data_IF_899113160559
#
_entry.id   IF_899113160559
#
_cell.length_a   1.000
_cell.length_b   1.000
_cell.length_c   1.000
_cell.angle_alpha   90.00
_cell.angle_beta   90.00
_cell.angle_gamma   90.00
#
_symmetry.space_group_name_H-M   'P 1'
#
loop_
_entity.id
_entity.type
_entity.pdbx_description
1 polymer ?
#
# COMPACT_ATOMS: atom_id res chain seq x y z
N UNK A 1 5.13 1.24 37.10
CA UNK A 1 3.90 1.04 38.07
C UNK A 1 3.37 2.68 37.71
N UNK A 2 2.30 2.62 36.81
CA UNK A 2 1.54 3.93 36.44
C UNK A 2 0.60 4.17 37.70
N UNK A 3 0.57 5.51 38.30
CA UNK A 3 -0.08 6.06 39.93
C UNK A 3 -1.29 5.95 38.96
N UNK A 4 -2.42 5.98 39.44
CA UNK A 4 -3.60 6.29 39.21
C UNK A 4 -4.30 7.18 40.64
N UNK A 5 -5.02 8.29 40.29
CA UNK A 5 -5.82 9.02 41.34
C UNK A 5 -7.09 9.28 40.78
N UNK A 6 -8.32 9.50 41.74
CA UNK A 6 -9.65 9.32 41.26
C UNK A 6 -9.84 10.46 42.17
N UNK A 7 -10.34 11.27 41.80
CA UNK A 7 -11.15 12.88 42.20
C UNK A 7 -12.32 12.97 42.03
N UNK A 8 -13.07 12.76 43.07
CA UNK A 8 -14.79 12.56 43.57
C UNK A 8 -15.31 13.85 44.03
N UNK A 9 -15.80 14.48 43.04
CA UNK A 9 -16.37 16.07 43.16
C UNK A 9 -18.02 15.95 43.28
N UNK A 10 -18.58 16.48 44.81
CA UNK A 10 -19.82 16.32 44.51
C UNK A 10 -20.47 17.40 45.48
N UNK A 11 -21.15 17.93 45.21
CA UNK A 11 -21.75 19.14 46.51
C UNK A 11 -20.81 20.46 46.89
N UNK A 12 -20.13 20.87 45.83
CA UNK A 12 -18.80 21.88 46.24
C UNK A 12 -17.46 20.85 47.21
N UNK A 13 -17.66 19.63 47.44
CA UNK A 13 -16.40 19.15 47.97
C UNK A 13 -15.55 18.33 47.15
N UNK A 14 -14.08 18.45 47.19
CA UNK A 14 -13.61 17.32 46.65
C UNK A 14 -12.83 16.00 47.49
N UNK A 15 -12.95 15.23 46.99
CA UNK A 15 -11.86 14.20 47.66
C UNK A 15 -11.30 13.31 46.93
N UNK A 16 -9.51 13.19 47.23
CA UNK A 16 -8.89 12.71 45.94
C UNK A 16 -8.05 11.52 47.05
N UNK A 17 -8.12 10.58 46.05
CA UNK A 17 -8.06 8.88 45.93
C UNK A 17 -6.50 8.69 45.61
N UNK A 18 -5.66 8.12 45.38
CA UNK A 18 -4.30 7.19 45.01
C UNK A 18 -4.42 5.76 45.46
N UNK A 19 -3.83 5.04 44.47
CA UNK A 19 -4.03 3.61 43.88
C UNK A 19 -2.65 3.13 44.89
N UNK A 20 -2.93 2.48 46.32
CA UNK A 20 -1.59 1.55 46.15
C UNK A 20 -1.86 0.26 46.61
N UNK A 21 -1.34 -0.32 45.50
CA UNK A 21 -1.29 -1.37 45.71
C UNK A 21 -2.93 -1.89 44.99
N UNK A 22 -3.06 -1.71 44.35
CA UNK A 22 -4.62 -1.70 44.19
C UNK A 22 -5.87 -1.74 44.99
N UNK A 23 -5.27 -0.85 46.03
CA UNK A 23 -6.68 -0.45 47.08
C UNK A 23 -6.68 1.20 46.92
N UNK A 24 -7.63 1.38 46.91
CA UNK A 24 -7.81 3.56 47.00
C UNK A 24 -7.51 3.78 48.32
N UNK A 25 -7.11 4.51 48.56
CA UNK A 25 -6.86 5.18 49.90
C UNK A 25 -6.92 6.88 49.42
N UNK A 26 -7.44 7.65 50.69
CA UNK A 26 -7.44 9.39 50.50
C UNK A 26 -5.66 9.72 50.52
N UNK A 27 -6.03 10.80 49.90
CA UNK A 27 -4.54 11.54 49.57
C UNK A 27 -5.45 12.67 50.13
N UNK A 28 -4.32 13.12 51.11
CA UNK A 28 -4.45 14.52 51.64
C UNK A 28 -4.15 15.41 50.77
N UNK A 29 -5.02 16.16 50.55
CA UNK A 29 -3.98 17.53 49.53
C UNK A 29 -4.28 18.88 50.16
N UNK A 30 -3.37 19.30 50.61
CA UNK A 30 -3.38 20.63 51.25
C UNK A 30 -3.56 19.87 52.52
N UNK A 31 -3.33 19.18 53.08
CA UNK A 31 -3.12 18.29 54.29
C UNK A 31 -4.83 18.30 54.78
N UNK A 32 -5.24 18.08 53.95
CA UNK A 32 -6.69 18.25 54.59
C UNK A 32 -7.82 16.86 53.59
N UNK A 33 -8.25 15.70 54.51
CA UNK A 33 -8.93 14.32 53.42
C UNK A 33 -10.20 14.87 52.73
N UNK A 34 -10.88 16.13 52.72
CA UNK A 34 -11.36 16.66 52.03
C UNK A 34 -11.18 18.29 51.72
N UNK A 35 -11.77 18.84 50.46
CA UNK A 35 -11.39 20.12 50.17
C UNK A 35 -12.93 20.78 49.82
N UNK A 36 -13.14 21.93 50.32
CA UNK A 36 -14.27 22.54 49.87
C UNK A 36 -13.28 23.70 48.40
N UNK A 37 -14.65 23.44 47.27
CA UNK A 37 -14.39 23.77 46.02
C UNK A 37 -14.50 25.47 45.76
N UNK A 38 -15.52 26.12 46.53
CA UNK A 38 -15.92 27.33 46.93
C UNK A 38 -14.70 28.26 46.67
N UNK A 39 -13.45 28.11 47.36
CA UNK A 39 -12.37 29.09 46.64
C UNK A 39 -11.46 28.46 46.35
N UNK A 40 -11.60 27.20 45.60
CA UNK A 40 -10.64 26.55 44.85
C UNK A 40 -11.09 25.76 43.58
N UNK A 41 -10.49 25.63 42.70
CA UNK A 41 -10.65 25.02 41.54
C UNK A 41 -10.14 23.68 41.38
N UNK A 42 -10.61 22.84 40.70
CA UNK A 42 -10.17 21.41 40.85
C UNK A 42 -8.75 21.11 39.85
N UNK A 43 -8.73 22.30 39.10
CA UNK A 43 -7.59 22.78 38.23
C UNK A 43 -6.22 22.56 39.17
N UNK A 44 -6.80 23.26 40.16
CA UNK A 44 -5.75 23.76 41.21
C UNK A 44 -5.38 23.01 42.41
N UNK A 45 -5.70 21.82 42.20
CA UNK A 45 -5.69 20.51 43.19
C UNK A 45 -4.84 19.23 42.25
N UNK A 46 -5.26 19.45 40.87
CA UNK A 46 -4.45 18.49 40.15
C UNK A 46 -3.29 19.51 40.22
N UNK A 47 -2.72 20.88 39.97
CA UNK A 47 -1.54 21.40 39.73
C UNK A 47 -0.60 21.06 41.19
N UNK A 48 -1.27 20.87 42.26
CA UNK A 48 -0.84 20.69 44.18
C UNK A 48 -0.48 19.22 43.98
N UNK A 49 -1.08 17.74 43.44
CA UNK A 49 -0.96 16.99 43.09
C UNK A 49 0.87 16.69 41.97
N UNK A 50 0.46 17.12 41.59
CA UNK A 50 1.75 17.37 40.60
C UNK A 50 2.83 18.44 41.07
N UNK A 51 2.89 19.09 42.49
CA UNK A 51 3.90 19.72 43.20
C UNK A 51 4.32 18.59 44.16
N UNK A 52 3.22 17.90 44.71
CA UNK A 52 3.73 17.08 45.26
C UNK A 52 4.38 15.79 45.23
N UNK A 53 4.07 15.28 44.15
CA UNK A 53 4.62 14.04 43.69
C UNK A 53 5.97 14.52 43.02
N UNK A 54 6.23 15.47 42.75
CA UNK A 54 7.82 16.10 42.16
C UNK A 54 8.56 15.85 41.48
N UNK A 55 7.76 14.94 40.49
CA UNK A 55 8.72 14.00 39.54
C UNK A 55 9.13 14.68 38.16
N UNK A 56 9.81 13.82 37.52
CA UNK A 56 10.52 14.49 36.60
C UNK A 56 9.86 14.68 35.14
N UNK A 57 8.45 13.35 35.33
CA UNK A 57 7.68 13.54 34.24
C UNK A 57 6.41 14.07 34.43
N UNK A 58 6.25 14.51 34.99
CA UNK A 58 5.18 15.61 35.32
C UNK A 58 3.99 15.07 35.59
N UNK A 59 3.19 15.17 35.11
CA UNK A 59 2.01 14.00 35.13
C UNK A 59 1.30 13.07 33.76
N UNK A 60 2.89 12.77 32.94
CA UNK A 60 2.68 12.26 31.81
C UNK A 60 2.48 10.66 31.75
N UNK A 61 3.09 9.66 33.22
CA UNK A 61 2.31 8.41 33.53
C UNK A 61 1.47 8.56 34.57
N UNK A 62 0.20 9.40 34.96
CA UNK A 62 -0.25 9.51 35.73
C UNK A 62 -1.78 9.29 35.21
N UNK A 63 -2.77 7.83 35.38
CA UNK A 63 -4.08 7.92 35.34
C UNK A 63 -5.15 8.95 36.30
N UNK A 64 -6.09 9.90 35.63
CA UNK A 64 -6.98 10.75 36.76
C UNK A 64 -8.39 9.87 36.18
N UNK A 65 -9.06 9.66 37.13
CA UNK A 65 -10.34 9.50 37.44
C UNK A 65 -10.78 10.11 37.63
N UNK A 66 -11.80 11.38 36.98
CA UNK A 66 -13.01 12.63 37.69
C UNK A 66 -14.06 12.24 38.01
N UNK A 67 -14.64 11.94 39.30
CA UNK A 67 -15.95 12.24 39.10
C UNK A 67 -17.03 13.19 39.44
N UNK A 68 -17.41 13.33 38.88
CA UNK A 68 -18.49 15.12 38.94
C UNK A 68 -19.62 15.03 38.83
N UNK A 69 -20.37 15.95 39.80
CA UNK A 69 -21.85 16.03 39.82
C UNK A 69 -22.54 17.25 38.58
N UNK A 70 -21.58 17.86 38.08
CA UNK A 70 -21.75 18.92 37.24
C UNK A 70 -20.67 18.93 36.57
N UNK A 71 -20.70 18.30 34.62
CA UNK A 71 -19.43 18.81 33.92
C UNK A 71 -19.17 20.59 34.38
N UNK A 72 -19.53 21.33 35.06
CA UNK A 72 -18.69 22.14 35.19
C UNK A 72 -17.33 22.25 35.89
N UNK A 73 -17.58 21.48 36.98
CA UNK A 73 -16.56 21.39 37.92
C UNK A 73 -14.76 20.92 37.08
N UNK A 74 -14.83 20.41 36.12
CA UNK A 74 -13.80 20.17 35.13
C UNK A 74 -13.37 21.34 33.98
N UNK A 75 -13.85 22.62 34.53
CA UNK A 75 -13.34 23.37 33.94
C UNK A 75 -12.09 23.76 34.32
N UNK A 76 -11.48 24.04 33.29
CA UNK A 76 -9.68 24.13 33.31
C UNK A 76 -9.00 23.19 33.36
N UNK A 77 -9.72 21.81 33.85
CA UNK A 77 -9.10 20.73 33.65
C UNK A 77 -8.35 20.08 32.69
N UNK A 78 -8.91 19.85 31.04
CA UNK A 78 -8.29 20.61 29.81
C UNK A 78 -7.22 20.73 29.50
N UNK A 79 -6.88 21.99 29.96
CA UNK A 79 -5.81 22.74 30.41
C UNK A 79 -4.82 22.76 31.08
N UNK A 80 -5.24 22.33 31.73
CA UNK A 80 -3.91 22.51 33.09
C UNK A 80 -3.32 20.80 32.60
N UNK A 81 -4.08 19.67 32.62
CA UNK A 81 -3.51 18.63 31.99
C UNK A 81 -2.67 18.32 30.66
N UNK A 82 -3.40 18.97 29.48
CA UNK A 82 -2.69 20.10 28.51
C UNK A 82 -0.88 20.43 29.07
N UNK A 83 -0.90 20.82 29.42
CA UNK A 83 0.27 21.65 30.62
C UNK A 83 1.18 20.77 30.96
N UNK A 84 0.84 19.90 31.80
CA UNK A 84 1.33 18.75 32.60
C UNK A 84 1.74 17.40 31.81
N UNK A 85 0.96 17.66 30.19
CA UNK A 85 1.41 16.63 29.07
C UNK A 85 0.82 15.11 29.72
N UNK A 86 -0.46 15.37 30.75
CA UNK A 86 -1.15 14.15 30.80
C UNK A 86 -2.49 14.08 29.81
N UNK A 87 -2.45 12.76 28.99
CA UNK A 87 -3.36 12.38 28.00
C UNK A 87 -3.75 11.26 28.61
N UNK A 88 -3.79 10.58 30.00
CA UNK A 88 -4.75 9.56 30.87
C UNK A 88 -5.45 9.99 31.89
N UNK A 89 -6.60 11.30 31.39
CA UNK A 89 -7.60 11.15 32.49
C UNK A 89 -9.16 11.22 31.39
N UNK A 90 -10.21 10.88 32.45
CA UNK A 90 -11.42 10.61 31.98
C UNK A 90 -11.94 11.75 33.24
N UNK A 91 -13.42 11.95 32.65
CA UNK A 91 -14.85 12.60 33.26
C UNK A 91 -15.73 12.02 33.40
N UNK A 92 -15.85 11.30 34.63
CA UNK A 92 -17.83 10.86 34.54
C UNK A 92 -18.65 11.20 35.78
N UNK A 93 -19.92 11.32 35.08
CA UNK A 93 -20.79 12.04 35.63
C UNK A 93 -21.35 11.31 36.87
N UNK A 94 -21.03 12.03 38.54
CA UNK A 94 -21.78 11.06 39.45
C UNK A 94 -23.06 10.68 39.16
N UNK A 95 -23.62 11.04 38.72
CA UNK A 95 -25.05 9.86 39.17
C UNK A 95 -25.07 8.77 38.14
N UNK A 96 -24.38 8.38 36.99
CA UNK A 96 -24.07 8.23 36.39
C UNK A 96 -22.95 7.00 36.84
N UNK A 97 -22.02 7.33 37.35
CA UNK A 97 -21.20 6.79 38.04
C UNK A 97 -22.12 5.75 39.27
N UNK A 98 -22.82 6.23 40.21
CA UNK A 98 -23.55 5.94 41.40
C UNK A 98 -24.23 4.87 41.12
N UNK A 99 -25.61 5.40 40.18
CA UNK A 99 -26.38 4.26 39.72
C UNK A 99 -25.95 2.78 39.38
N UNK A 100 -24.36 2.91 38.46
CA UNK A 100 -23.65 1.38 38.49
C UNK A 100 -23.31 0.69 39.88
N UNK A 101 -22.69 2.19 40.54
CA UNK A 101 -21.92 1.54 42.19
C UNK A 101 -22.79 0.90 42.82
N UNK A 102 -23.89 1.09 43.20
CA UNK A 102 -25.49 0.21 43.83
C UNK A 102 -25.83 -0.23 43.48
N UNK A 103 -25.93 -0.93 42.08
CA UNK A 103 -25.76 -2.05 41.70
C UNK A 103 -24.69 -3.15 41.51
N UNK A 104 -23.96 -2.52 42.11
CA UNK A 104 -22.70 -3.55 42.79
C UNK A 104 -22.41 -3.55 44.73
N UNK A 105 -22.76 -2.79 45.09
CA UNK A 105 -23.52 -2.92 46.21
C UNK A 105 -24.21 -1.14 46.77
N UNK A 106 -25.33 -1.97 47.24
CA UNK A 106 -26.52 -0.88 47.62
C UNK A 106 -25.48 0.66 48.74
N UNK A 107 -26.54 1.02 48.74
CA UNK A 107 -25.73 2.41 49.85
C UNK A 107 -26.65 2.16 51.11
N UNK A 108 -26.76 2.34 52.33
CA UNK A 108 -27.76 1.63 53.62
C UNK A 108 -28.62 2.88 53.53
N UNK A 109 -29.67 2.94 53.74
CA UNK A 109 -30.89 3.57 54.09
C UNK A 109 -30.65 4.69 54.96
N UNK A 110 -30.15 6.20 54.52
CA UNK A 110 -29.82 7.36 55.48
C UNK A 110 -28.66 7.88 55.23
N UNK A 111 -27.37 7.11 54.08
CA UNK A 111 -26.23 7.43 53.96
C UNK A 111 -26.30 8.85 52.70
N UNK A 112 -27.57 9.03 52.86
CA UNK A 112 -27.34 10.63 51.91
C UNK A 112 -26.81 12.13 52.15
N UNK A 113 -26.11 11.72 53.04
CA UNK A 113 -25.46 13.62 53.43
C UNK A 113 -23.94 13.61 53.55
N UNK A 114 -23.22 12.36 53.57
CA UNK A 114 -21.63 12.38 53.67
C UNK A 114 -21.26 10.93 53.15
N UNK A 115 -20.69 11.47 52.07
CA UNK A 115 -20.19 10.35 51.03
C UNK A 115 -19.01 9.33 52.05
N UNK A 116 -19.74 8.23 52.08
CA UNK A 116 -18.95 7.28 53.30
C UNK A 116 -17.72 7.21 52.22
N UNK A 117 -16.40 7.30 52.18
CA UNK A 117 -15.03 7.51 52.22
C UNK A 117 -15.00 6.34 51.66
N UNK A 118 -15.19 4.91 52.58
CA UNK A 118 -15.18 3.50 52.54
C UNK A 118 -15.03 2.84 50.85
N UNK A 119 -16.81 2.93 50.99
CA UNK A 119 -17.93 2.83 49.68
C UNK A 119 -17.46 3.88 48.87
N UNK A 120 -16.95 5.02 48.47
CA UNK A 120 -16.06 5.46 47.18
C UNK A 120 -15.13 4.78 46.85
N UNK A 121 -14.06 4.35 47.94
CA UNK A 121 -12.67 3.75 47.38
C UNK A 121 -12.84 2.07 47.27
N UNK A 122 -14.07 1.02 48.18
CA UNK A 122 -13.76 0.26 47.39
C UNK A 122 -15.07 -0.45 47.06
N UNK A 123 -15.84 0.66 45.87
CA UNK A 123 -16.98 0.59 45.21
C UNK A 123 -17.29 1.27 44.04
N UNK A 124 -17.42 2.33 44.10
CA UNK A 124 -17.12 3.21 43.47
C UNK A 124 -15.97 3.36 42.35
N UNK A 125 -15.06 3.80 42.84
CA UNK A 125 -13.95 4.04 41.78
C UNK A 125 -13.29 2.93 40.84
N UNK A 126 -13.29 1.68 41.47
CA UNK A 126 -12.98 0.44 41.26
C UNK A 126 -14.39 0.11 39.94
N UNK A 127 -15.58 0.29 40.25
CA UNK A 127 -16.41 0.04 39.05
C UNK A 127 -16.43 1.01 37.76
N UNK A 128 -15.91 2.31 37.96
CA UNK A 128 -15.65 3.35 37.43
C UNK A 128 -14.77 3.08 36.16
N UNK A 129 -13.01 2.46 36.93
CA UNK A 129 -11.78 1.75 36.82
C UNK A 129 -12.43 0.50 35.19
N UNK A 130 -12.71 -0.31 36.32
CA UNK A 130 -13.01 -1.24 34.82
C UNK A 130 -13.77 -1.50 33.94
N UNK A 131 -14.92 -0.08 34.12
CA UNK A 131 -15.60 -0.10 32.74
C UNK A 131 -15.31 0.19 31.23
N UNK A 132 -13.93 1.70 31.89
CA UNK A 132 -13.33 2.17 31.06
C UNK A 132 -12.05 1.44 30.49
N UNK A 133 -11.37 0.82 31.92
CA UNK A 133 -10.58 -0.05 30.56
C UNK A 133 -10.65 -1.20 29.99
N UNK A 134 -11.87 -1.72 29.82
CA UNK A 134 -12.72 -2.65 29.27
C UNK A 134 -12.94 -2.45 27.60
N UNK A 135 -13.78 -0.88 27.71
CA UNK A 135 -14.03 -0.30 26.08
C UNK A 135 -12.37 -0.27 25.49
N UNK A 136 -11.59 0.41 26.10
CA UNK A 136 -10.13 0.34 25.24
C UNK A 136 -9.11 -0.39 24.78
N UNK A 137 -9.77 -1.86 26.03
CA UNK A 137 -8.84 -3.31 25.60
C UNK A 137 -9.86 -3.61 24.05
N UNK A 138 -10.92 -3.67 24.20
CA UNK A 138 -12.22 -3.91 23.23
C UNK A 138 -11.55 -3.30 21.98
N UNK A 139 -11.59 -2.10 22.10
CA UNK A 139 -11.14 -1.27 20.59
C UNK A 139 -9.62 -1.42 20.42
N UNK A 140 -9.18 -1.78 21.02
CA UNK A 140 -7.21 -2.08 20.70
C UNK A 140 -7.87 -3.08 20.18
N UNK A 141 -8.03 -4.19 20.50
CA UNK A 141 -8.32 -5.75 19.82
C UNK A 141 -8.99 -5.63 18.70
N UNK A 142 -9.85 -5.26 18.17
CA UNK A 142 -10.49 -4.84 17.09
C UNK A 142 -9.64 -4.13 16.06
N UNK A 143 -8.83 -2.96 16.35
CA UNK A 143 -7.68 -2.13 15.45
C UNK A 143 -6.96 -3.28 15.37
N UNK A 144 -6.18 -4.33 16.15
CA UNK A 144 -5.27 -4.84 15.34
C UNK A 144 -6.07 -6.55 15.05
N UNK A 145 -7.02 -6.83 15.12
CA UNK A 145 -7.85 -7.66 13.98
C UNK A 145 -7.60 -6.95 12.50
N UNK A 146 -8.19 -5.69 12.15
CA UNK A 146 -8.55 -5.03 11.12
C UNK A 146 -7.13 -5.07 10.31
N UNK A 147 -6.02 -4.55 11.24
CA UNK A 147 -4.75 -4.12 10.59
C UNK A 147 -3.91 -5.69 10.30
N UNK A 148 -4.35 -7.05 11.06
CA UNK A 148 -3.95 -8.43 10.70
C UNK A 148 -4.61 -8.76 8.91
N UNK A 149 -5.98 -8.54 9.31
CA UNK A 149 -6.41 -8.68 8.04
C UNK A 149 -6.74 -7.78 6.99
N UNK A 150 -5.99 -6.42 6.96
CA UNK A 150 -5.38 -5.43 5.87
C UNK A 150 -4.48 -6.31 5.90
N UNK A 151 -3.27 -6.69 6.50
CA UNK A 151 -1.56 -7.32 6.36
C UNK A 151 -1.94 -8.84 5.29
N UNK A 152 -3.06 -9.69 5.84
CA UNK A 152 -3.30 -10.83 4.94
C UNK A 152 -3.76 -10.62 3.76
N UNK A 153 -4.63 -9.71 3.54
CA UNK A 153 -4.90 -8.75 1.56
C UNK A 153 -4.17 -8.27 1.35
N UNK A 154 -3.69 -7.85 1.57
CA UNK A 154 -1.93 -7.55 0.88
C UNK A 154 -0.76 -8.21 0.30
N UNK A 155 -0.98 -9.17 1.78
CA UNK A 155 0.28 -10.58 1.27
C UNK A 155 -0.56 -11.47 -0.39
N UNK A 156 -1.85 -11.61 0.03
CA UNK A 156 -2.77 -12.54 -1.19
C UNK A 156 -2.78 -11.60 -2.33
N UNK A 157 -2.96 -10.35 -2.43
CA UNK A 157 -2.82 -9.85 -3.40
C UNK A 157 -1.36 -9.63 -4.61
N UNK A 158 -0.24 -9.66 -3.42
CA UNK A 158 1.32 -9.25 -3.91
C UNK A 158 1.60 -10.72 -4.76
N UNK A 159 0.60 -12.25 -3.74
CA UNK A 159 1.43 -13.63 -4.36
C UNK A 159 0.84 -13.74 -5.46
N UNK A 160 -0.57 -12.79 -5.99
CA UNK A 160 -1.38 -13.00 -7.17
C UNK A 160 -0.63 -12.34 -8.36
N UNK A 161 -0.14 -11.06 -8.05
CA UNK A 161 0.70 -10.49 -9.50
C UNK A 161 2.40 -11.22 -9.09
N UNK A 162 2.33 -11.96 -8.35
CA UNK A 162 4.01 -12.61 -8.84
C UNK A 162 3.43 -13.56 -9.86
N UNK A 163 2.23 -14.46 -9.64
CA UNK A 163 1.94 -15.56 -10.45
C UNK A 163 1.61 -14.86 -11.77
N UNK A 164 0.94 -14.05 -11.60
CA UNK A 164 0.13 -13.09 -13.05
C UNK A 164 1.42 -12.54 -13.88
N UNK A 165 2.73 -12.35 -13.09
CA UNK A 165 3.98 -11.78 -13.82
C UNK A 165 5.07 -12.97 -14.21
N UNK A 166 4.43 -14.09 -13.63
CA UNK A 166 5.59 -15.57 -14.20
C UNK A 166 4.81 -15.57 -15.30
N UNK A 167 3.32 -15.84 -15.19
CA UNK A 167 2.68 -16.46 -16.40
C UNK A 167 3.03 -15.56 -17.52
N UNK A 168 2.70 -14.03 -17.51
CA UNK A 168 2.99 -12.91 -18.83
C UNK A 168 4.24 -13.59 -19.20
N UNK A 169 5.26 -13.40 -18.83
CA UNK A 169 6.80 -13.80 -19.05
C UNK A 169 6.93 -15.39 -19.50
N UNK A 170 6.23 -16.47 -19.20
CA UNK A 170 6.24 -17.53 -20.39
C UNK A 170 5.44 -17.07 -21.45
N UNK A 171 4.37 -16.69 -21.54
CA UNK A 171 3.57 -16.33 -22.92
C UNK A 171 4.22 -15.64 -23.69
N UNK A 172 5.07 -14.42 -23.14
CA UNK A 172 5.50 -13.08 -23.96
C UNK A 172 6.69 -14.13 -24.47
N UNK A 173 7.53 -15.08 -24.00
CA UNK A 173 8.58 -16.22 -24.20
C UNK A 173 8.38 -16.98 -25.24
N UNK A 174 6.82 -17.39 -25.21
CA UNK A 174 6.39 -18.42 -26.37
C UNK A 174 5.48 -17.37 -27.80
N UNK A 175 5.13 -16.17 -27.61
CA UNK A 175 5.00 -15.43 -28.77
C UNK A 175 6.68 -15.19 -29.39
N UNK A 176 7.39 -14.94 -28.80
CA UNK A 176 8.33 -14.69 -29.23
C UNK A 176 8.77 -15.80 -29.99
N UNK A 177 9.12 -17.25 -29.55
CA UNK A 177 8.83 -18.10 -29.94
C UNK A 177 8.43 -18.96 -31.33
N UNK A 178 7.11 -18.74 -31.55
CA UNK A 178 6.26 -18.84 -32.22
C UNK A 178 6.50 -17.39 -33.48
N UNK A 179 6.82 -16.17 -33.18
CA UNK A 179 7.50 -15.38 -34.42
C UNK A 179 8.40 -15.78 -35.09
N UNK A 180 9.51 -16.22 -34.16
CA UNK A 180 10.68 -16.75 -34.95
C UNK A 180 10.43 -17.81 -35.58
N UNK A 181 9.92 -18.80 -35.28
CA UNK A 181 9.15 -19.83 -36.25
C UNK A 181 8.37 -19.80 -37.48
N UNK A 182 7.13 -18.58 -37.47
CA UNK A 182 6.88 -18.04 -38.30
C UNK A 182 7.75 -17.57 -39.64
N UNK A 183 8.69 -16.87 -38.96
CA UNK A 183 10.01 -16.09 -39.82
C UNK A 183 11.01 -17.01 -40.53
N UNK A 184 11.06 -18.29 -40.14
CA UNK A 184 11.54 -19.28 -40.78
C UNK A 184 10.37 -19.79 -42.06
N UNK A 185 9.34 -19.98 -41.88
CA UNK A 185 8.34 -20.30 -42.97
C UNK A 185 8.01 -19.27 -44.31
N UNK A 186 8.22 -18.05 -43.45
CA UNK A 186 7.74 -17.09 -44.08
C UNK A 186 8.65 -16.49 -45.22
N UNK A 187 9.84 -17.39 -46.28
CA UNK A 187 10.50 -17.10 -46.82
C UNK A 187 10.32 -17.37 -48.11
N UNK A 188 10.98 -15.88 -49.16
CA UNK A 188 10.21 -15.94 -50.52
C UNK A 188 10.47 -17.00 -51.26
N UNK A 189 9.38 -17.53 -52.03
CA UNK A 189 9.88 -18.32 -52.94
C UNK A 189 11.04 -18.74 -53.88
N UNK A 190 11.39 -19.76 -54.68
CA UNK A 190 12.73 -20.27 -55.10
C UNK A 190 12.93 -18.95 -56.70
N UNK A 191 11.19 -19.12 -57.03
CA UNK A 191 10.81 -18.19 -58.16
C UNK A 191 10.48 -17.08 -57.93
N UNK A 192 10.43 -16.28 -57.10
CA UNK A 192 10.05 -15.27 -56.97
C UNK A 192 11.43 -14.58 -56.61
N UNK A 193 12.59 -15.22 -56.24
CA UNK A 193 13.89 -14.70 -55.75
C UNK A 193 14.40 -14.98 -57.38
N UNK A 194 14.50 -16.18 -58.48
CA UNK A 194 14.84 -15.78 -59.50
C UNK A 194 13.97 -15.11 -60.22
N UNK A 195 13.27 -14.42 -60.16
CA UNK A 195 12.57 -13.75 -61.03
C UNK A 195 13.24 -12.03 -60.76
N UNK A 196 13.14 -11.96 -59.51
CA UNK A 196 13.23 -10.66 -59.00
C UNK A 196 14.52 -9.66 -58.43
N UNK A 197 15.33 -10.75 -58.10
CA UNK A 197 17.07 -10.55 -57.74
C UNK A 197 18.04 -9.86 -58.74
N UNK A 198 17.61 -10.55 -60.34
CA UNK A 198 18.42 -9.89 -61.42
C UNK A 198 18.21 -8.82 -61.99
N UNK A 199 16.68 -8.24 -61.59
CA UNK A 199 16.15 -7.16 -62.03
C UNK A 199 16.59 -5.89 -60.93
N UNK A 200 16.55 -6.46 -59.38
CA UNK A 200 16.93 -5.46 -58.44
C UNK A 200 18.86 -5.22 -58.43
N UNK A 201 19.27 -5.83 -58.73
CA UNK A 201 20.89 -6.24 -58.96
C UNK A 201 21.26 -6.29 -59.95
N UNK A 202 22.39 -5.72 -60.35
CA UNK A 202 22.90 -5.64 -61.48
C UNK A 202 23.74 -6.84 -61.41
N UNK A 203 23.78 -7.39 -63.01
CA UNK A 203 24.78 -8.71 -62.60
C UNK A 203 24.44 -9.82 -61.34
N UNK A 204 23.48 -10.05 -61.12
CA UNK A 204 23.38 -10.65 -59.98
C UNK A 204 23.60 -12.48 -59.91
N UNK A 205 23.71 -12.85 -60.63
CA UNK A 205 24.13 -14.36 -61.02
C UNK A 205 25.92 -14.22 -61.84
N UNK A 206 26.42 -13.60 -61.66
CA UNK A 206 27.58 -13.46 -61.61
C UNK A 206 28.39 -13.37 -60.68
N UNK A 207 28.06 -12.84 -59.21
CA UNK A 207 27.94 -12.73 -58.47
C UNK A 207 27.46 -13.72 -57.15
N UNK A 208 26.51 -14.20 -57.47
CA UNK A 208 25.51 -15.42 -56.64
C UNK A 208 25.41 -16.51 -57.60
N UNK A 209 25.81 -17.54 -56.76
CA UNK A 209 25.53 -18.71 -57.94
C UNK A 209 24.22 -19.61 -57.50
N UNK A 210 23.52 -20.14 -58.10
CA UNK A 210 22.49 -20.74 -57.96
C UNK A 210 22.19 -21.66 -56.81
N UNK A 211 23.44 -22.41 -56.63
CA UNK A 211 23.47 -23.02 -55.16
C UNK A 211 23.36 -22.26 -53.86
N UNK A 212 24.62 -21.46 -53.89
CA UNK A 212 24.38 -20.23 -52.82
C UNK A 212 23.21 -19.29 -52.32
N UNK A 213 22.56 -19.31 -53.85
CA UNK A 213 21.22 -18.92 -53.66
C UNK A 213 20.27 -19.74 -52.44
N UNK A 214 20.13 -20.77 -53.05
CA UNK A 214 19.35 -22.09 -52.91
C UNK A 214 19.61 -22.15 -50.65
N UNK A 215 20.98 -22.09 -50.72
CA UNK A 215 21.24 -22.15 -49.41
C UNK A 215 21.07 -21.27 -48.40
N UNK A 216 20.81 -19.85 -48.91
CA UNK A 216 20.49 -18.69 -48.51
C UNK A 216 19.30 -18.51 -48.23
N UNK A 217 18.20 -19.36 -49.26
CA UNK A 217 16.93 -19.29 -49.22
C UNK A 217 16.36 -20.77 -47.82
N UNK A 218 17.71 -21.46 -47.95
CA UNK A 218 16.72 -22.80 -46.60
C UNK A 218 16.14 -23.50 -47.10
N UNK A 219 16.42 -23.95 -48.79
CA UNK A 219 15.91 -24.69 -49.56
C UNK A 219 16.53 -25.47 -50.42
N UNK A 220 15.99 -26.46 -50.90
CA UNK A 220 17.58 -27.44 -50.96
C UNK A 220 17.45 -27.30 -53.16
N UNK A 221 15.91 -26.87 -53.19
CA UNK A 221 15.79 -26.89 -55.00
C UNK A 221 16.58 -25.21 -55.65
N UNK A 222 17.32 -25.64 -56.69
CA UNK A 222 18.21 -25.37 -57.69
C UNK A 222 16.81 -24.28 -57.98
N UNK A 223 17.19 -22.83 -58.19
CA UNK A 223 16.41 -21.98 -59.25
C UNK A 223 16.58 -22.79 -60.61
N UNK A 224 15.69 -22.46 -61.50
CA UNK A 224 15.82 -22.54 -62.95
C UNK A 224 16.68 -21.22 -63.89
N UNK A 225 17.54 -21.47 -63.76
CA UNK A 225 18.39 -20.21 -64.30
C UNK A 225 19.08 -20.25 -65.86
N UNK A 226 17.97 -20.03 -66.43
CA UNK A 226 19.12 -19.99 -68.16
C UNK A 226 20.35 -19.72 -68.19
N UNK A 227 20.73 -20.65 -69.08
CA UNK A 227 22.67 -20.24 -69.26
C UNK A 227 22.81 -19.87 -70.55
N UNK A 228 23.11 -19.17 -71.30
CA UNK A 228 22.95 -17.80 -70.58
C UNK A 228 22.36 -16.76 -70.05
N UNK A 229 22.44 -16.42 -68.78
CA UNK A 229 21.36 -15.46 -67.99
C UNK A 229 20.92 -14.33 -68.90
N UNK A 230 19.85 -14.32 -70.21
CA UNK A 230 19.51 -12.52 -70.02
C UNK A 230 19.85 -11.58 -69.48
N UNK A 231 20.62 -10.39 -69.75
CA UNK A 231 20.28 -9.09 -69.01
C UNK A 231 18.81 -8.36 -69.41
N UNK A 232 18.02 -8.37 -68.34
CA UNK A 232 17.02 -7.42 -68.48
C UNK A 232 17.04 -6.22 -68.71
N UNK A 233 16.41 -6.07 -69.97
CA UNK A 233 16.36 -4.78 -70.83
C UNK A 233 15.58 -3.83 -69.95
N UNK A 234 15.66 -2.25 -70.58
CA UNK A 234 15.46 -1.28 -69.54
C UNK A 234 13.37 -1.59 -69.67
N UNK A 235 12.56 -1.89 -70.08
CA UNK A 235 11.59 -2.16 -70.37
C UNK A 235 11.10 -3.33 -69.72
N UNK A 236 12.03 -4.49 -69.37
CA UNK A 236 11.76 -5.35 -68.67
C UNK A 236 12.03 -4.92 -66.96
N UNK A 237 12.58 -4.13 -66.70
CA UNK A 237 13.32 -3.59 -65.30
C UNK A 237 12.19 -2.71 -65.04
N UNK A 238 11.47 -1.69 -65.78
CA UNK A 238 10.44 -1.06 -65.67
C UNK A 238 8.98 -1.55 -65.38
N UNK A 239 9.09 -2.76 -65.91
CA UNK A 239 7.64 -3.20 -65.71
C UNK A 239 7.25 -4.17 -64.50
N UNK A 240 8.88 -4.47 -64.23
CA UNK A 240 9.14 -5.63 -62.65
C UNK A 240 8.84 -4.51 -61.69
N UNK A 241 9.37 -3.31 -61.95
CA UNK A 241 9.43 -1.81 -60.97
C UNK A 241 7.55 -1.81 -60.83
N UNK A 242 6.85 -1.76 -61.58
CA UNK A 242 5.04 -1.46 -61.45
C UNK A 242 5.06 -2.53 -60.33
N UNK A 243 5.46 -4.02 -60.72
CA UNK A 243 5.01 -5.42 -60.08
C UNK A 243 5.66 -5.40 -58.74
N UNK A 244 6.59 -5.09 -58.68
CA UNK A 244 6.93 -4.81 -56.94
C UNK A 244 6.60 -3.52 -56.49
N UNK A 245 5.77 -2.24 -56.99
CA UNK A 245 4.97 -1.09 -56.13
C UNK A 245 3.65 -2.02 -56.02
N UNK A 246 3.08 -2.74 -56.70
CA UNK A 246 1.64 -3.55 -56.66
C UNK A 246 1.78 -4.65 -55.73
N UNK A 247 2.83 -5.26 -55.04
CA UNK A 247 3.01 -6.47 -54.29
C UNK A 247 2.24 -5.98 -53.22
N UNK A 248 1.57 -7.25 -52.31
CA UNK A 248 1.25 -6.68 -51.03
C UNK A 248 2.62 -6.65 -50.15
N UNK A 249 2.38 -5.71 -48.96
CA UNK A 249 3.53 -5.09 -48.08
C UNK A 249 4.24 -6.46 -48.17
N UNK A 250 3.16 -6.81 -47.00
CA UNK A 250 3.82 -8.29 -46.20
C UNK A 250 4.79 -9.31 -47.33
N UNK A 251 4.74 -8.93 -48.71
CA UNK A 251 5.61 -9.57 -50.04
C UNK A 251 6.95 -8.92 -49.96
N UNK A 252 6.49 -7.96 -50.17
CA UNK A 252 7.64 -6.48 -50.34
C UNK A 252 8.74 -6.64 -49.03
N UNK A 253 8.36 -6.80 -47.95
CA UNK A 253 9.29 -7.04 -46.44
C UNK A 253 9.41 -7.78 -46.81
N UNK A 254 8.85 -8.93 -46.85
CA UNK A 254 9.67 -10.27 -46.68
C UNK A 254 10.92 -10.45 -47.97
N UNK A 255 10.89 -9.98 -48.86
CA UNK A 255 11.79 -9.63 -50.12
C UNK A 255 13.04 -8.71 -50.16
N UNK A 256 12.51 -7.50 -48.95
CA UNK A 256 13.28 -6.57 -48.71
C UNK A 256 14.41 -7.04 -47.55
N UNK A 257 14.01 -8.18 -46.83
CA UNK A 257 14.73 -8.84 -45.65
C UNK A 257 15.28 -9.68 -45.84
N UNK A 258 15.10 -10.58 -46.90
CA UNK A 258 16.09 -11.24 -47.70
C UNK A 258 17.39 -10.72 -48.54
N UNK A 259 16.97 -9.74 -48.79
CA UNK A 259 17.89 -9.15 -49.66
C UNK A 259 18.76 -8.52 -48.67
N UNK A 260 18.44 -7.73 -47.29
CA UNK A 260 19.88 -7.45 -46.09
C UNK A 260 20.44 -9.17 -45.83
N UNK A 261 19.94 -10.36 -46.19
CA UNK A 261 20.79 -11.41 -45.79
C UNK A 261 21.92 -11.61 -46.86
N UNK A 262 21.49 -10.95 -48.12
CA UNK A 262 22.30 -11.50 -49.53
C UNK A 262 23.68 -10.91 -49.16
N UNK A 263 24.85 -10.87 -49.75
CA UNK A 263 26.38 -10.55 -50.30
C UNK A 263 26.32 -8.88 -50.11
N UNK A 264 27.15 -7.88 -49.51
CA UNK A 264 27.38 -6.78 -49.49
C UNK A 264 27.90 -6.13 -50.64
N UNK A 265 28.58 -6.90 -51.75
CA UNK A 265 28.85 -6.49 -52.61
C UNK A 265 28.21 -6.52 -53.86
N UNK A 266 27.01 -6.96 -53.68
CA UNK A 266 25.73 -6.86 -54.84
C UNK A 266 25.85 -5.66 -55.21
N UNK A 267 25.39 -4.62 -56.83
CA UNK A 267 25.13 -3.77 -57.17
C UNK A 267 23.83 -3.40 -57.36
N UNK A 268 23.13 -2.18 -56.61
CA UNK A 268 21.56 -2.12 -56.88
C UNK A 268 21.63 -1.54 -57.90
N UNK A 269 20.19 -1.78 -59.12
CA UNK A 269 20.40 -0.74 -60.39
C UNK A 269 19.16 0.66 -59.38
N UNK A 270 20.23 1.71 -60.51
CA UNK A 270 19.48 2.83 -60.05
C UNK A 270 18.00 3.47 -59.47
N UNK A 271 17.09 2.41 -60.94
CA UNK A 271 15.99 2.66 -60.85
C UNK A 271 15.04 1.65 -59.83
N UNK A 272 15.74 0.78 -59.47
CA UNK A 272 15.40 0.03 -57.89
C UNK A 272 15.51 0.21 -56.71
N UNK A 273 16.10 1.50 -56.52
CA UNK A 273 16.67 1.97 -55.05
C UNK A 273 15.42 2.38 -54.08
N UNK A 274 14.12 2.46 -54.68
CA UNK A 274 13.20 2.96 -54.25
C UNK A 274 12.88 1.58 -53.19
N UNK A 275 13.40 0.64 -53.89
CA UNK A 275 12.54 -0.61 -52.99
C UNK A 275 13.21 -0.89 -51.56
N UNK A 276 14.78 -0.15 -51.46
CA UNK A 276 15.40 -0.34 -50.46
C UNK A 276 15.26 0.83 -49.28
N UNK A 277 14.64 1.86 -49.38
CA UNK A 277 14.15 2.70 -48.78
C UNK A 277 12.89 3.04 -48.33
#
# INVERSE_FOLDING_TARGET
>A
MKKSFALIIVQDEIQVFEQEQSVWRVYPVFREGRNSLKNKTAAEIVEKINEYLNSSDNLKEVDFFIVADRPGYARGLPETFGKLGNESWQLVLWQSAKERAVLVKPLKKGETAHLDTQWLASVLIPTVEGSLRYQDEALLKERERDLARRHEEQEKIKEAMEKLGGERHVLEAEINRLKAQLALLDRPSMEQLATYLPVLYRNFWNSVKPSDLALLAGRYNLPEVPSPFPKPDNHTVAQMKKRLQAMPVQEQERLREFCAELPSNLNIRPEMRFFFE
#
